data_IF_518150624227
#
_entry.id   IF_518150624227
#
_cell.length_a   1.000
_cell.length_b   1.000
_cell.length_c   1.000
_cell.angle_alpha   90.00
_cell.angle_beta   90.00
_cell.angle_gamma   90.00
#
_symmetry.space_group_name_H-M   'P 1'
#
loop_
_entity.id
_entity.type
_entity.pdbx_description
1 polymer ?
#
# COMPACT_ATOMS: atom_id res chain seq x y z
N UNK A 1 -6.70 5.90 27.37
CA UNK A 1 -7.61 5.79 26.38
C UNK A 1 -7.10 5.05 24.99
N UNK A 2 -7.81 4.01 24.54
CA UNK A 2 -6.98 3.43 23.38
C UNK A 2 -7.06 4.37 21.88
N UNK A 3 -6.16 4.38 21.60
CA UNK A 3 -5.89 5.10 20.29
C UNK A 3 -6.82 4.55 18.79
N UNK A 4 -6.57 4.58 18.12
CA UNK A 4 -7.15 3.79 17.22
C UNK A 4 -6.46 4.28 15.74
N UNK A 5 -6.43 3.94 14.91
CA UNK A 5 -5.84 4.37 13.76
C UNK A 5 -7.09 3.31 12.60
N UNK A 6 -7.48 4.16 11.82
CA UNK A 6 -7.95 3.63 10.38
C UNK A 6 -7.11 3.55 9.55
N UNK A 7 -7.13 2.36 8.95
CA UNK A 7 -6.22 1.87 7.89
C UNK A 7 -7.18 1.32 6.74
N UNK A 8 -7.40 2.46 5.84
CA UNK A 8 -8.32 2.28 4.28
C UNK A 8 -6.92 1.54 3.48
N UNK A 9 -7.62 0.48 2.52
CA UNK A 9 -6.98 -0.31 2.01
C UNK A 9 -7.70 -0.81 0.68
N UNK A 10 -7.01 -1.24 0.09
CA UNK A 10 -7.59 -1.71 -1.67
C UNK A 10 -5.86 -2.96 -1.79
N UNK A 11 -6.18 -3.84 -1.97
CA UNK A 11 -5.42 -4.99 -2.64
C UNK A 11 -4.64 -4.91 -3.44
N UNK A 12 -5.52 -3.91 -4.50
CA UNK A 12 -4.27 -3.00 -5.54
C UNK A 12 -3.16 -3.08 -5.30
N UNK A 13 -3.00 -2.17 -4.65
CA UNK A 13 -2.19 -0.85 -4.49
C UNK A 13 -0.72 -1.37 -3.52
N UNK A 14 -0.01 -1.44 -4.39
CA UNK A 14 1.92 -1.63 -3.86
C UNK A 14 2.15 -1.34 -2.58
N UNK A 15 1.75 0.40 -2.87
CA UNK A 15 2.17 1.04 -1.32
C UNK A 15 1.53 0.59 -0.42
N UNK A 16 0.18 0.36 -0.31
CA UNK A 16 -0.83 -0.35 0.88
C UNK A 16 -0.09 -1.84 1.35
N UNK A 17 0.22 -2.14 0.74
CA UNK A 17 0.66 -3.96 1.03
C UNK A 17 2.05 -3.30 1.46
N UNK A 18 3.07 -2.73 0.97
CA UNK A 18 4.00 -1.79 2.21
C UNK A 18 3.75 -1.60 3.37
N UNK A 19 2.91 -0.49 3.30
CA UNK A 19 2.11 0.14 4.72
C UNK A 19 1.64 -0.89 5.55
N UNK A 20 1.17 -1.99 4.90
CA UNK A 20 -0.02 -2.72 5.93
C UNK A 20 1.13 -4.08 6.46
N UNK A 21 2.59 -4.63 6.28
CA UNK A 21 3.14 -5.02 6.47
C UNK A 21 3.90 -3.91 7.52
N UNK A 22 4.58 -2.75 7.60
CA UNK A 22 4.62 -2.12 8.52
C UNK A 22 3.94 -1.55 9.84
N UNK A 23 2.61 -1.71 9.66
CA UNK A 23 1.66 -0.55 10.88
C UNK A 23 1.35 -1.74 12.12
N UNK A 24 1.46 -3.13 12.01
CA UNK A 24 1.29 -3.21 13.24
C UNK A 24 2.23 -3.27 14.49
N UNK A 25 3.40 -3.50 14.19
CA UNK A 25 4.09 -3.09 14.76
C UNK A 25 4.31 -1.60 15.35
N UNK A 26 3.87 -0.40 14.35
CA UNK A 26 3.89 0.90 14.88
C UNK A 26 2.75 1.06 15.71
N UNK A 27 1.66 0.44 15.34
CA UNK A 27 0.28 0.28 16.43
C UNK A 27 0.72 0.17 17.81
N UNK A 28 1.40 -1.12 17.64
CA UNK A 28 1.90 -1.92 18.95
C UNK A 28 2.49 -0.90 19.96
N UNK A 29 3.84 -0.22 19.24
CA UNK A 29 4.30 0.76 20.29
C UNK A 29 3.78 2.01 20.34
N UNK A 30 2.59 2.56 19.37
CA UNK A 30 1.90 3.55 20.00
C UNK A 30 1.03 3.13 21.00
N UNK A 31 0.66 1.97 21.59
CA UNK A 31 -0.32 1.43 22.15
C UNK A 31 -1.98 1.64 21.58
N UNK A 32 -1.92 1.51 20.28
CA UNK A 32 -2.92 1.69 19.14
C UNK A 32 -3.41 0.69 18.40
N UNK A 33 -5.22 0.58 18.61
CA UNK A 33 -5.74 -0.52 17.81
C UNK A 33 -5.74 -0.29 16.37
N UNK A 34 -5.27 -1.48 15.71
CA UNK A 34 -5.49 -0.70 13.97
C UNK A 34 -7.36 -1.40 13.51
N UNK A 35 -7.93 -0.39 13.09
CA UNK A 35 -8.94 -0.65 12.39
C UNK A 35 -9.20 -0.74 10.62
N UNK A 36 -8.87 -2.08 10.42
CA UNK A 36 -8.97 -2.29 9.21
C UNK A 36 -10.34 -2.07 8.23
N UNK A 37 -9.90 -0.89 7.14
CA UNK A 37 -11.55 -0.18 6.14
C UNK A 37 -10.94 -1.18 4.86
N UNK A 38 -11.44 -2.13 4.40
CA UNK A 38 -11.03 -2.46 3.07
C UNK A 38 -12.21 -1.17 2.18
N UNK A 39 -11.65 -0.70 1.17
CA UNK A 39 -11.97 0.40 0.43
C UNK A 39 -11.62 -0.19 -1.40
N UNK A 40 -12.33 0.97 -2.40
CA UNK A 40 -12.22 0.59 -3.87
C UNK A 40 -11.43 1.83 -4.08
N UNK A 41 -9.95 1.39 -4.01
CA UNK A 41 -9.06 2.82 -4.45
C UNK A 41 -9.80 3.26 -6.26
N UNK A 42 -9.94 2.58 -7.08
CA UNK A 42 -10.17 3.03 -8.42
C UNK A 42 -11.96 3.94 -7.96
N UNK A 43 -12.45 3.42 -7.03
CA UNK A 43 -13.70 4.26 -6.81
C UNK A 43 -13.29 5.33 -5.99
N UNK A 44 -12.38 6.10 -5.35
CA UNK A 44 -11.76 7.21 -4.87
C UNK A 44 -11.16 7.93 -5.81
N UNK A 45 -10.45 7.37 -7.17
CA UNK A 45 -9.74 7.86 -7.91
C UNK A 45 -11.00 8.44 -8.82
N UNK A 46 -12.14 7.97 -9.28
CA UNK A 46 -13.20 8.54 -10.06
C UNK A 46 -13.92 9.30 -9.32
N UNK A 47 -14.37 9.39 -7.64
CA UNK A 47 -15.09 10.43 -7.13
C UNK A 47 -14.14 11.46 -6.99
N UNK A 48 -12.74 11.64 -6.76
CA UNK A 48 -11.76 12.76 -6.69
C UNK A 48 -11.91 13.22 -7.94
N UNK A 49 -11.72 12.62 -9.00
CA UNK A 49 -11.26 13.17 -10.84
C UNK A 49 -9.63 13.05 -11.06
N UNK A 50 -9.71 12.05 -9.95
CA UNK A 50 -7.67 11.36 -9.63
C UNK A 50 -7.60 10.32 -10.94
N UNK A 51 -5.90 10.18 -10.80
CA UNK A 51 -5.81 9.07 -11.84
C UNK A 51 -4.52 8.31 -10.89
N UNK A 52 -4.24 7.04 -11.08
CA UNK A 52 -3.48 6.35 -10.67
C UNK A 52 -2.09 6.61 -10.85
N UNK A 53 -1.06 7.04 -10.07
CA UNK A 53 0.45 7.51 -10.74
C UNK A 53 1.08 6.51 -11.38
N UNK A 54 0.72 5.22 -11.51
CA UNK A 54 1.37 4.51 -12.64
C UNK A 54 1.06 4.65 -13.85
N UNK A 55 0.12 5.44 -14.39
CA UNK A 55 -0.47 5.67 -15.48
C UNK A 55 0.07 7.01 -16.18
N UNK A 56 0.72 7.62 -15.43
CA UNK A 56 2.18 8.70 -15.96
C UNK A 56 3.85 7.85 -16.08
N UNK A 57 3.96 7.71 -17.25
CA UNK A 57 5.17 6.54 -17.63
C UNK A 57 6.43 6.58 -16.52
N UNK A 58 6.93 8.53 -16.30
CA UNK A 58 7.90 8.05 -15.84
C UNK A 58 7.76 7.89 -14.30
N UNK A 59 6.45 8.51 -14.02
CA UNK A 59 6.03 7.97 -12.09
C UNK A 59 5.93 6.51 -12.09
N UNK A 60 5.46 5.81 -13.23
CA UNK A 60 5.05 4.47 -12.94
C UNK A 60 6.43 3.79 -13.16
N UNK A 61 7.64 4.12 -13.96
CA UNK A 61 8.85 3.30 -13.81
C UNK A 61 9.66 3.54 -12.87
N UNK A 62 9.56 4.82 -12.15
CA UNK A 62 10.20 5.36 -10.73
C UNK A 62 9.61 4.40 -9.65
N UNK A 63 8.02 4.39 -9.67
CA UNK A 63 7.44 3.36 -8.78
C UNK A 63 7.73 1.90 -8.60
N UNK A 64 7.36 1.54 -9.55
CA UNK A 64 7.66 0.01 -9.71
C UNK A 64 8.98 -0.26 -10.03
N UNK A 65 10.20 0.22 -10.69
CA UNK A 65 11.56 0.06 -10.63
C UNK A 65 12.60 0.84 -9.79
N UNK A 66 11.52 1.16 -8.49
CA UNK A 66 12.98 2.03 -8.07
C UNK A 66 12.20 1.71 -6.43
N UNK A 67 11.21 2.73 -6.63
CA UNK A 67 10.89 3.25 -5.11
C UNK A 67 10.39 2.48 -4.51
N UNK A 68 9.34 0.74 -4.58
CA UNK A 68 8.64 -0.52 -3.66
C UNK A 68 9.95 -1.02 -3.64
N UNK A 69 10.85 -1.26 -4.71
CA UNK A 69 12.06 -2.41 -4.47
C UNK A 69 12.89 -1.50 -3.27
N UNK A 70 12.80 -0.38 -3.06
CA UNK A 70 13.73 0.03 -2.25
C UNK A 70 13.39 -0.03 -0.86
N UNK A 71 12.15 0.14 -0.52
CA UNK A 71 11.00 0.31 0.58
C UNK A 71 11.16 -1.28 0.73
N UNK A 72 10.55 -2.29 -0.31
CA UNK A 72 10.60 -3.69 -0.22
C UNK A 72 11.78 -4.29 0.54
N UNK A 73 12.93 -4.19 0.14
CA UNK A 73 14.12 -4.33 0.43
C UNK A 73 14.33 -3.76 1.82
N UNK A 74 13.61 -2.40 2.51
CA UNK A 74 14.12 -1.82 3.93
C UNK A 74 13.36 -2.14 4.59
N UNK A 75 12.57 -2.65 4.02
CA UNK A 75 11.54 -3.01 5.42
C UNK A 75 11.62 -4.75 5.57
N UNK A 76 12.50 -5.60 4.91
CA UNK A 76 12.33 -6.64 4.80
C UNK A 76 11.32 -7.67 4.44
N UNK A 77 10.83 -7.18 3.35
CA UNK A 77 9.29 -7.50 2.97
C UNK A 77 9.43 -7.81 1.29
N UNK A 78 8.62 -8.94 1.28
CA UNK A 78 8.61 -9.99 0.10
C UNK A 78 8.14 -9.09 -0.74
N UNK A 79 8.96 -8.77 -2.06
CA UNK A 79 7.81 -7.77 -3.05
C UNK A 79 7.71 -8.45 -4.65
N UNK A 80 7.36 -9.08 -5.17
CA UNK A 80 7.61 -9.81 -6.40
C UNK A 80 6.95 -9.02 -7.02
N UNK A 81 7.46 -8.61 -8.34
CA UNK A 81 6.46 -7.62 -9.41
C UNK A 81 5.97 -8.58 -10.68
N UNK A 82 4.79 -9.41 -10.16
CA UNK A 82 4.14 -9.80 -11.05
C UNK A 82 3.34 -8.89 -12.25
N UNK A 83 3.83 -9.72 -13.47
CA UNK A 83 3.43 -8.97 -14.30
C UNK A 83 1.66 -8.80 -15.10
N UNK A 84 0.92 -9.47 -13.95
CA UNK A 84 -0.13 -9.96 -14.14
C UNK A 84 -0.93 -8.98 -12.43
N UNK A 85 -1.52 -7.90 -13.07
CA UNK A 85 -2.18 -6.90 -11.87
C UNK A 85 -3.28 -8.11 -12.51
N UNK A 86 -4.16 -8.05 -11.20
CA UNK A 86 -3.99 -7.32 -9.63
C UNK A 86 -3.56 -8.82 -8.73
N UNK A 87 -2.16 -8.89 -8.77
CA UNK A 87 -1.59 -10.11 -8.12
C UNK A 87 -0.26 -9.70 -6.98
N UNK A 88 -0.89 -8.85 -6.06
CA UNK A 88 0.08 -8.97 -4.84
C UNK A 88 -0.83 -10.07 -4.27
N UNK A 89 -0.20 -11.17 -4.24
CA UNK A 89 -0.14 -12.20 -2.89
C UNK A 89 0.48 -11.80 -1.32
N UNK A 90 -0.91 -11.66 -0.90
CA UNK A 90 -0.38 -11.21 0.35
C UNK A 90 -0.58 -12.59 1.18
N UNK A 91 0.81 -13.07 1.23
CA UNK A 91 0.84 -14.02 2.19
C UNK A 91 1.09 -13.98 3.35
#
# INVERSE_FOLDING_TARGET
>A
MTRVVEFFFDFGSPAVYLAAMQLPKIAEQAGAKIEWRPMLLGGVFKATGNQSPVMIPAKGAYMMGTDLVRFSARYGVPFEHNLSFPSIRWR
#
